data_IF_151136001177
#
_entry.id   IF_151136001177
#
_cell.length_a   1.000
_cell.length_b   1.000
_cell.length_c   1.000
_cell.angle_alpha   90.00
_cell.angle_beta   90.00
_cell.angle_gamma   90.00
#
_symmetry.space_group_name_H-M   'P 1'
#
loop_
_entity.id
_entity.type
_entity.pdbx_description
1 polymer ?
#
# COMPACT_ATOMS: atom_id res chain seq x y z
N UNK A 1 -10.13 -6.49 23.72
CA UNK A 1 -8.63 -7.61 23.91
C UNK A 1 -7.22 -6.83 23.28
N UNK A 2 -7.18 -6.53 21.74
CA UNK A 2 -5.87 -5.91 21.20
C UNK A 2 -5.49 -5.15 21.80
N UNK A 3 -6.42 -4.10 22.18
CA UNK A 3 -6.06 -2.72 22.78
C UNK A 3 -5.73 -2.64 24.10
N UNK A 4 -6.37 -3.45 24.95
CA UNK A 4 -6.17 -3.94 26.46
C UNK A 4 -4.77 -4.51 26.66
N UNK A 5 -4.27 -5.33 25.97
CA UNK A 5 -2.94 -6.28 25.77
C UNK A 5 -1.99 -5.38 25.15
N UNK A 6 -2.24 -4.80 24.29
CA UNK A 6 -1.13 -3.87 24.05
C UNK A 6 -0.78 -2.57 25.10
N UNK A 7 -1.79 -2.05 26.02
CA UNK A 7 -1.51 -1.53 26.36
C UNK A 7 -1.12 -1.35 28.30
N UNK A 8 -1.30 -2.84 28.26
CA UNK A 8 -1.10 -2.99 30.20
C UNK A 8 -0.12 -4.73 29.95
N UNK A 9 0.43 -4.61 28.90
CA UNK A 9 1.31 -5.98 28.71
C UNK A 9 2.44 -5.73 28.10
N UNK A 10 2.15 -5.19 26.68
CA UNK A 10 2.96 -5.37 25.76
C UNK A 10 3.71 -4.59 25.65
N UNK A 11 3.42 -2.88 25.57
CA UNK A 11 3.62 -1.61 25.35
C UNK A 11 4.97 -1.81 26.56
N UNK A 12 4.42 -1.99 27.84
CA UNK A 12 4.78 -1.69 29.50
C UNK A 12 6.54 -2.41 29.16
N UNK A 13 6.11 -4.06 28.54
CA UNK A 13 7.49 -4.98 28.74
C UNK A 13 8.48 -4.15 27.22
N UNK A 14 7.97 -3.78 26.15
CA UNK A 14 8.83 -3.66 25.22
C UNK A 14 9.73 -2.11 25.67
N UNK A 15 8.92 -1.34 26.63
CA UNK A 15 9.85 -0.02 27.00
C UNK A 15 10.60 -0.47 27.81
N UNK A 16 10.85 -1.12 28.70
CA UNK A 16 11.37 -1.84 30.04
C UNK A 16 13.08 -2.05 28.98
N UNK A 17 12.96 -2.19 27.82
CA UNK A 17 14.81 -2.43 27.12
C UNK A 17 14.86 -1.59 26.41
N UNK A 18 16.06 -1.15 26.64
CA UNK A 18 16.79 0.15 25.87
C UNK A 18 16.64 -0.44 24.36
N UNK A 19 16.43 -1.54 23.86
CA UNK A 19 16.75 -2.20 22.51
C UNK A 19 15.37 -1.78 22.08
N UNK A 20 14.22 -2.09 22.77
CA UNK A 20 12.81 -2.51 22.23
C UNK A 20 12.07 -1.37 22.38
N UNK A 21 12.57 -0.27 23.38
CA UNK A 21 11.55 1.43 24.06
C UNK A 21 11.22 2.11 22.70
N UNK A 22 11.74 1.39 21.69
CA UNK A 22 11.72 2.86 20.40
C UNK A 22 11.06 1.48 19.27
N UNK A 23 10.33 0.44 19.42
CA UNK A 23 9.40 -0.32 18.85
C UNK A 23 8.33 -0.11 18.20
N UNK A 24 7.70 0.14 17.53
CA UNK A 24 5.96 0.66 17.13
C UNK A 24 5.18 -0.70 17.17
N UNK A 25 4.52 -0.36 17.71
CA UNK A 25 3.13 -1.45 17.70
C UNK A 25 1.78 -1.09 16.56
N UNK A 26 1.91 -1.86 15.58
CA UNK A 26 0.64 -2.26 14.74
C UNK A 26 -0.48 -2.63 15.07
N UNK A 27 -1.40 -2.58 15.20
CA UNK A 27 -2.64 -3.19 15.53
C UNK A 27 -3.22 -3.56 13.97
N UNK A 28 -4.69 -4.38 14.28
CA UNK A 28 -5.75 -4.49 13.42
C UNK A 28 -4.59 -6.28 12.78
N UNK A 29 -4.02 -5.51 11.50
CA UNK A 29 -3.02 -6.89 10.90
C UNK A 29 -3.62 -7.49 10.47
N UNK A 30 -5.39 -7.72 9.77
CA UNK A 30 -6.08 -8.48 9.05
C UNK A 30 -6.59 -7.97 7.74
N UNK A 31 -7.66 -8.35 6.90
CA UNK A 31 -8.22 -7.85 6.28
C UNK A 31 -8.70 -5.83 5.88
N UNK A 32 -8.84 -5.50 4.57
CA UNK A 32 -8.60 -4.23 4.73
C UNK A 32 -10.53 -4.03 5.04
N UNK A 33 -11.29 -5.00 5.04
CA UNK A 33 -12.89 -5.28 5.08
C UNK A 33 -13.08 -5.01 6.88
N UNK A 34 -12.09 -5.19 7.76
CA UNK A 34 -12.25 -4.48 9.44
C UNK A 34 -11.72 -3.49 9.66
N UNK A 35 -10.70 -3.36 8.99
CA UNK A 35 -10.00 -1.98 9.26
C UNK A 35 -10.73 -0.86 10.18
N UNK A 36 -11.70 -0.38 9.81
CA UNK A 36 -12.47 0.80 10.22
C UNK A 36 -13.50 0.22 11.57
N UNK A 37 -14.09 -0.89 11.29
CA UNK A 37 -14.44 -1.11 13.01
C UNK A 37 -13.21 -1.04 13.76
N UNK A 38 -11.98 -2.08 13.57
CA UNK A 38 -10.82 -2.06 14.61
C UNK A 38 -10.31 -0.81 14.70
N UNK A 39 -10.41 0.25 13.92
CA UNK A 39 -10.01 1.78 14.60
C UNK A 39 -11.17 2.41 15.77
N UNK A 40 -12.49 2.40 15.04
CA UNK A 40 -13.67 2.60 16.19
C UNK A 40 -13.00 2.44 17.45
N UNK A 41 -13.27 0.71 17.76
CA UNK A 41 -12.79 -0.12 18.90
C UNK A 41 -11.63 0.54 19.52
N UNK A 42 -10.08 0.14 18.89
CA UNK A 42 -8.93 0.92 19.18
C UNK A 42 -8.96 2.31 19.78
N UNK A 43 -9.59 2.84 19.23
CA UNK A 43 -9.70 4.14 19.11
C UNK A 43 -10.72 5.17 19.90
N UNK A 44 -11.43 4.25 20.53
CA UNK A 44 -12.67 4.67 21.53
C UNK A 44 -12.26 5.99 22.63
N UNK A 45 -11.18 5.05 23.25
CA UNK A 45 -10.48 5.80 24.57
C UNK A 45 -9.27 6.18 24.13
N UNK A 46 -9.08 8.14 23.58
CA UNK A 46 -7.86 8.11 23.42
C UNK A 46 -6.52 7.63 24.35
N UNK A 47 -6.81 7.82 25.19
CA UNK A 47 -5.62 7.65 26.40
C UNK A 47 -5.19 6.12 26.54
N UNK A 48 -6.42 4.92 26.25
CA UNK A 48 -5.66 4.14 26.00
C UNK A 48 -5.16 3.56 24.42
N UNK A 49 -5.28 4.13 23.93
CA UNK A 49 -4.88 4.17 22.55
C UNK A 49 -3.21 4.80 22.01
N UNK A 50 -2.97 4.84 23.34
CA UNK A 50 -1.12 5.61 23.39
C UNK A 50 -0.38 4.48 23.04
N UNK A 51 -0.71 2.91 23.53
CA UNK A 51 0.02 1.90 22.97
C UNK A 51 0.28 1.57 21.65
N UNK A 52 -0.57 2.03 20.65
CA UNK A 52 -0.77 1.54 19.41
C UNK A 52 -0.46 2.68 18.54
N UNK A 53 0.44 2.81 17.66
CA UNK A 53 1.02 3.64 16.64
C UNK A 53 0.68 3.93 15.54
N UNK A 54 0.09 2.85 15.40
CA UNK A 54 -0.63 2.77 13.48
C UNK A 54 -1.57 1.38 13.59
N UNK A 55 -2.28 0.82 12.25
CA UNK A 55 -3.26 0.15 11.78
C UNK A 55 -2.56 -0.90 10.61
N UNK A 56 -2.38 -1.71 10.58
CA UNK A 56 -1.57 -2.79 9.40
C UNK A 56 -3.08 -3.36 8.72
N UNK A 57 -2.72 -3.68 7.59
CA UNK A 57 -4.09 -4.07 7.08
C UNK A 57 -3.49 -4.76 5.64
N UNK A 58 -4.45 -6.09 5.42
CA UNK A 58 -3.80 -7.31 4.47
C UNK A 58 -5.06 -7.01 3.34
N UNK A 59 -4.49 -7.12 2.02
CA UNK A 59 -5.13 -7.25 0.57
C UNK A 59 -6.67 -8.19 0.66
N UNK A 60 -6.33 -9.57 0.73
CA UNK A 60 -7.54 -10.35 0.42
C UNK A 60 -8.81 -10.33 0.37
N UNK A 61 -9.27 -9.18 0.88
CA UNK A 61 -10.73 -9.17 0.80
C UNK A 61 -11.13 -7.67 -0.26
N UNK A 62 -12.08 -8.16 -0.99
CA UNK A 62 -12.46 -7.45 -2.28
C UNK A 62 -13.38 -5.97 -1.37
N UNK A 63 -13.11 -5.51 -0.30
CA UNK A 63 -14.05 -4.43 0.11
C UNK A 63 -13.37 -3.13 -0.41
N UNK A 64 -14.08 -2.06 -0.56
CA UNK A 64 -13.93 -0.63 -0.98
C UNK A 64 -12.73 0.09 -0.22
N UNK A 65 -12.21 0.75 -0.77
CA UNK A 65 -10.28 1.52 -0.65
C UNK A 65 -11.17 2.44 0.57
N UNK A 66 -11.83 3.30 0.09
CA UNK A 66 -12.65 4.33 1.42
C UNK A 66 -12.96 3.87 2.65
N UNK A 67 -12.67 2.05 2.89
CA UNK A 67 -12.89 2.10 4.78
C UNK A 67 -11.46 2.68 5.35
N UNK A 68 -10.40 2.79 4.12
CA UNK A 68 -8.61 2.97 4.59
C UNK A 68 -9.00 4.68 5.31
N UNK A 69 -9.43 5.56 4.47
CA UNK A 69 -10.42 6.85 4.77
C UNK A 69 -10.55 7.07 5.96
N UNK A 70 -11.67 6.23 5.98
CA UNK A 70 -12.54 6.37 7.29
C UNK A 70 -12.61 5.88 8.51
N UNK A 71 -11.18 5.01 8.18
CA UNK A 71 -10.15 4.34 9.65
C UNK A 71 -9.43 5.83 9.48
N UNK A 72 -8.54 6.59 8.73
CA UNK A 72 -7.89 7.31 9.08
C UNK A 72 -8.26 8.65 9.94
N UNK A 73 -9.73 9.04 9.52
CA UNK A 73 -10.52 10.47 10.15
C UNK A 73 -10.49 9.82 11.39
N UNK A 74 -10.88 8.70 11.76
CA UNK A 74 -11.14 8.96 13.19
C UNK A 74 -9.71 9.19 14.00
N UNK A 75 -8.79 8.43 13.91
CA UNK A 75 -7.16 9.12 14.66
C UNK A 75 -6.19 9.61 13.41
N UNK A 76 -6.01 10.83 12.93
CA UNK A 76 -5.48 11.47 11.68
C UNK A 76 -3.76 11.09 11.95
N UNK A 77 -3.23 11.48 13.38
CA UNK A 77 -1.93 11.06 13.71
C UNK A 77 -1.25 9.40 14.01
N UNK A 78 -2.08 8.64 13.58
CA UNK A 78 -1.71 7.21 13.48
C UNK A 78 -1.51 6.62 12.37
N UNK A 79 -0.88 5.87 12.17
CA UNK A 79 -0.45 5.44 10.23
C UNK A 79 -1.05 4.45 10.14
N UNK A 80 -1.50 4.05 8.87
CA UNK A 80 -2.21 2.91 8.27
C UNK A 80 -0.87 2.59 7.25
N UNK A 81 -0.80 1.19 7.22
CA UNK A 81 -0.03 0.22 7.00
C UNK A 81 -0.34 -0.59 5.96
N UNK A 82 0.08 -1.00 4.68
CA UNK A 82 -0.61 -2.30 4.04
C UNK A 82 0.31 -3.86 4.54
N UNK A 83 0.34 -4.11 5.11
CA UNK A 83 1.48 -4.83 6.16
C UNK A 83 1.59 -6.57 4.90
N UNK A 84 0.95 -6.94 4.25
CA UNK A 84 0.48 -8.27 3.33
C UNK A 84 -0.55 -8.32 2.45
N UNK A 85 0.19 -8.41 1.42
CA UNK A 85 -0.42 -8.62 -0.12
C UNK A 85 0.27 -9.95 -0.72
N UNK A 86 -0.76 -10.90 -1.67
CA UNK A 86 -0.24 -11.21 -2.90
C UNK A 86 -0.77 -11.92 -4.07
N UNK A 87 -0.62 -12.24 -5.01
CA UNK A 87 -1.41 -13.00 -6.09
C UNK A 87 -1.84 -14.74 -5.82
N UNK A 88 -2.91 -15.05 -6.36
CA UNK A 88 -2.85 -16.63 -6.30
C UNK A 88 -3.17 -16.96 -4.74
N UNK A 89 -4.07 -16.20 -4.24
CA UNK A 89 -4.68 -16.45 -2.95
C UNK A 89 -6.32 -17.62 -2.75
N UNK A 90 -6.25 -17.21 -4.00
CA UNK A 90 -7.54 -17.88 -3.76
C UNK A 90 -7.82 -19.47 -4.19
N UNK A 91 -9.01 -20.15 -3.90
CA UNK A 91 -8.59 -21.74 -3.76
C UNK A 91 -8.19 -22.42 -4.77
N UNK A 92 -9.15 -22.00 -6.01
CA UNK A 92 -9.26 -22.19 -7.55
C UNK A 92 -7.66 -21.59 -8.39
N UNK A 93 -7.20 -20.78 -7.71
CA UNK A 93 -6.14 -20.12 -8.48
C UNK A 93 -4.85 -19.69 -7.19
N UNK A 94 -3.88 -21.20 -6.91
CA UNK A 94 -2.97 -21.49 -5.88
C UNK A 94 -1.89 -21.56 -6.31
N UNK A 95 -1.13 -21.10 -7.43
CA UNK A 95 0.47 -21.32 -8.23
C UNK A 95 0.45 -19.85 -8.79
N UNK A 96 1.91 -20.11 -9.20
CA UNK A 96 2.36 -19.12 -9.85
C UNK A 96 1.69 -18.74 -10.79
N UNK A 97 1.77 -17.79 -11.91
CA UNK A 97 2.17 -17.40 -13.52
C UNK A 97 2.68 -16.77 -13.89
N UNK A 98 3.81 -17.31 -14.43
CA UNK A 98 4.66 -16.66 -14.90
C UNK A 98 4.35 -15.38 -16.21
N UNK A 99 4.95 -14.14 -16.53
CA UNK A 99 3.83 -13.58 -17.38
C UNK A 99 2.92 -12.55 -17.39
N UNK A 100 2.20 -12.89 -16.24
CA UNK A 100 0.79 -12.85 -15.67
C UNK A 100 0.49 -11.33 -15.71
N UNK A 101 0.33 -10.57 -16.75
CA UNK A 101 0.70 -9.05 -16.73
C UNK A 101 -0.79 -8.27 -15.57
N UNK A 102 -1.52 -9.05 -15.80
CA UNK A 102 -2.83 -8.84 -15.03
C UNK A 102 -2.66 -8.69 -13.49
N UNK A 103 -1.62 -9.45 -13.04
CA UNK A 103 -1.13 -10.23 -10.95
C UNK A 103 -0.68 -9.04 -11.20
N UNK A 104 0.45 -8.38 -11.93
CA UNK A 104 1.35 -6.97 -11.64
C UNK A 104 0.65 -5.74 -12.25
N UNK A 105 -0.75 -5.87 -12.96
CA UNK A 105 -2.16 -4.41 -12.75
C UNK A 105 -2.71 -4.60 -11.59
N UNK A 106 -2.63 -6.02 -11.00
CA UNK A 106 -3.69 -5.66 -9.71
C UNK A 106 -2.94 -5.05 -8.03
N UNK A 107 -1.39 -5.34 -8.34
CA UNK A 107 -0.14 -4.98 -7.31
C UNK A 107 -0.34 -3.59 -7.59
N UNK A 108 -0.17 -2.42 -9.08
CA UNK A 108 -0.32 -1.44 -9.12
C UNK A 108 -1.67 -0.54 -8.69
N UNK A 109 -2.46 -1.59 -9.02
CA UNK A 109 -3.78 -0.72 -8.72
C UNK A 109 -3.96 -0.71 -7.11
N UNK A 110 -3.68 -1.64 -6.23
CA UNK A 110 -3.91 -2.13 -5.08
C UNK A 110 -2.96 -1.09 -4.00
N UNK A 111 -1.31 -0.46 -4.82
CA UNK A 111 -0.90 0.10 -4.33
C UNK A 111 -1.41 1.58 -4.81
N UNK A 112 -1.62 1.86 -5.70
CA UNK A 112 -2.67 3.59 -6.17
C UNK A 112 -3.73 3.98 -4.79
N UNK A 113 -4.29 2.23 -5.18
CA UNK A 113 -5.46 2.91 -4.34
C UNK A 113 -5.62 3.39 -2.48
N UNK A 114 -4.17 2.29 -2.17
CA UNK A 114 -3.80 2.31 -0.78
C UNK A 114 -3.20 3.74 -0.70
N UNK A 115 -2.22 3.96 -1.20
CA UNK A 115 -1.66 5.23 -1.21
C UNK A 115 -2.78 6.40 -1.27
N UNK A 116 -4.02 6.48 -1.81
CA UNK A 116 -4.77 7.41 -1.79
C UNK A 116 -5.86 7.62 -0.79
N UNK A 117 -5.78 6.62 0.00
CA UNK A 117 -6.05 6.53 1.14
C UNK A 117 -5.61 6.50 2.36
N UNK A 118 -4.51 7.34 2.63
CA UNK A 118 -3.81 7.82 4.01
C UNK A 118 -2.65 6.18 4.23
N UNK A 119 -3.02 5.22 2.92
CA UNK A 119 -1.61 4.13 3.63
C UNK A 119 -0.65 4.61 3.08
N UNK A 120 0.83 4.63 4.43
CA UNK A 120 1.63 5.46 4.50
C UNK A 120 2.66 4.27 3.89
N UNK A 121 2.98 3.11 2.95
CA UNK A 121 3.41 1.68 2.76
C UNK A 121 2.80 0.45 2.50
N UNK A 122 3.07 -0.35 1.61
CA UNK A 122 2.28 -1.25 1.28
C UNK A 122 3.74 -2.42 0.85
N UNK A 123 3.73 -3.77 1.33
CA UNK A 123 4.55 -4.48 1.72
C UNK A 123 3.67 -5.95 1.09
N UNK A 124 4.50 -6.45 0.32
CA UNK A 124 4.27 -7.66 -0.75
C UNK A 124 4.64 -8.76 0.48
N UNK A 125 4.09 -10.12 0.45
CA UNK A 125 4.25 -11.15 1.28
C UNK A 125 5.60 -12.35 0.93
N UNK A 126 5.60 -13.07 0.24
CA UNK A 126 7.09 -13.87 -0.19
C UNK A 126 7.71 -13.09 -1.04
N UNK A 127 8.72 -12.90 -0.58
CA UNK A 127 10.05 -11.92 -1.19
C UNK A 127 10.14 -12.70 -2.31
N UNK A 128 10.20 -13.80 -2.86
CA UNK A 128 10.46 -15.43 -3.59
C UNK A 128 9.98 -16.53 -3.23
N UNK A 129 9.72 -17.23 -3.91
CA UNK A 129 8.97 -18.73 -4.48
C UNK A 129 9.58 -19.50 -5.68
N UNK A 130 9.42 -20.60 -5.06
CA UNK A 130 9.61 -21.82 -5.99
C UNK A 130 8.25 -21.70 -7.21
N UNK A 131 8.66 -22.50 -8.46
CA UNK A 131 7.92 -22.40 -9.26
C UNK A 131 6.14 -22.91 -9.06
N UNK A 132 6.17 -23.72 -7.98
CA UNK A 132 5.05 -24.18 -7.97
C UNK A 132 4.53 -23.56 -6.11
N UNK A 133 5.18 -22.40 -5.63
CA UNK A 133 4.52 -21.59 -4.95
C UNK A 133 4.82 -21.86 -3.57
N UNK A 134 5.95 -22.65 -3.56
CA UNK A 134 6.03 -22.97 -1.92
C UNK A 134 7.70 -22.65 -1.70
N UNK A 135 8.45 -23.25 -0.59
CA UNK A 135 8.21 -24.36 -0.02
C UNK A 135 6.75 -23.66 1.00
N UNK A 136 5.90 -24.21 1.06
CA UNK A 136 4.54 -24.38 2.41
C UNK A 136 4.35 -25.58 2.62
N UNK A 137 4.38 -25.31 4.25
CA UNK A 137 4.22 -26.89 4.86
C UNK A 137 2.85 -27.42 4.77
N UNK A 138 1.44 -26.36 4.44
CA UNK A 138 0.58 -26.75 4.42
C UNK A 138 -0.45 -26.47 3.38
N UNK A 139 0.73 -26.74 2.44
CA UNK A 139 0.38 -26.53 0.77
C UNK A 139 -0.50 -25.39 0.17
N UNK A 140 -0.35 -23.76 1.36
CA UNK A 140 -0.70 -23.04 0.96
C UNK A 140 0.00 -22.30 -0.28
N UNK A 141 -0.47 -22.71 -1.26
CA UNK A 141 0.72 -21.89 -2.22
C UNK A 141 0.29 -20.48 -3.21
N UNK A 142 1.09 -20.01 -3.20
CA UNK A 142 0.80 -18.37 -3.59
C UNK A 142 1.73 -18.16 -5.00
N UNK A 143 1.62 -16.60 -5.33
CA UNK A 143 2.14 -16.01 -6.32
C UNK A 143 3.42 -15.50 -5.85
N UNK A 144 4.83 -14.99 -5.85
CA UNK A 144 5.80 -14.25 -5.61
C UNK A 144 5.92 -13.10 -7.03
N UNK A 145 6.81 -11.78 -6.60
CA UNK A 145 7.37 -11.11 -8.09
C UNK A 145 8.34 -11.74 -8.53
N UNK A 146 9.25 -12.54 -7.61
CA UNK A 146 10.54 -13.58 -8.16
C UNK A 146 10.48 -15.02 -7.89
N UNK A 147 10.58 -15.38 -8.97
CA UNK A 147 10.93 -16.97 -8.67
C UNK A 147 12.39 -16.92 -8.90
N UNK A 148 13.36 -17.97 -7.96
CA UNK A 148 14.51 -18.01 -8.26
C UNK A 148 15.51 -16.75 -9.09
N UNK A 149 15.96 -16.03 -7.84
CA UNK A 149 16.78 -14.48 -7.80
C UNK A 149 16.28 -13.67 -9.14
N UNK A 150 16.00 -12.46 -8.84
CA UNK A 150 16.14 -11.32 -8.43
C UNK A 150 15.73 -10.39 -8.16
N UNK A 151 16.12 -9.24 -6.78
CA UNK A 151 15.25 -8.93 -6.31
C UNK A 151 14.62 -7.15 -6.48
N UNK A 152 13.33 -6.85 -5.98
CA UNK A 152 12.74 -5.61 -5.96
C UNK A 152 12.23 -5.49 -4.84
N UNK A 153 12.52 -4.21 -4.01
CA UNK A 153 11.99 -3.81 -2.84
C UNK A 153 11.35 -1.96 -3.18
N UNK A 154 10.34 -1.17 -2.60
CA UNK A 154 9.76 -0.04 -2.90
C UNK A 154 8.27 0.61 -1.83
N UNK A 155 8.94 1.68 -1.32
CA UNK A 155 8.05 2.32 0.09
C UNK A 155 7.86 3.88 -0.71
N UNK A 156 7.21 4.37 -0.39
CA UNK A 156 6.69 6.05 -0.55
C UNK A 156 4.86 6.38 -0.01
N UNK A 157 4.93 7.54 0.36
CA UNK A 157 3.40 8.27 0.17
C UNK A 157 3.09 8.81 -0.63
N UNK A 158 1.54 9.46 -0.53
CA UNK A 158 0.97 10.12 -1.85
C UNK A 158 0.82 12.04 -1.34
N UNK A 159 0.44 12.63 -2.58
CA UNK A 159 0.29 13.92 -2.75
C UNK A 159 -0.84 14.20 -4.04
N UNK A 160 -1.76 13.90 -3.91
CA UNK A 160 -2.58 13.49 -5.43
C UNK A 160 -2.73 14.79 -5.18
N UNK A 161 -3.54 16.02 -4.65
CA UNK A 161 -3.73 17.44 -4.74
C UNK A 161 -3.14 18.60 -5.70
N UNK A 162 -2.29 17.87 -5.68
CA UNK A 162 -0.96 18.73 -6.67
C UNK A 162 -1.56 19.10 -8.12
N UNK A 163 -1.90 17.95 -8.38
CA UNK A 163 -1.83 17.63 -9.79
C UNK A 163 -3.71 17.35 -10.53
N UNK A 164 -3.92 18.27 -11.53
CA UNK A 164 -5.35 18.20 -12.24
C UNK A 164 -5.03 17.20 -13.48
N UNK A 165 -5.79 15.36 -13.45
CA UNK A 165 -5.87 15.02 -14.58
C UNK A 165 -6.81 15.03 -15.39
N UNK A 166 -7.15 15.27 -16.41
CA UNK A 166 -8.46 15.47 -17.68
C UNK A 166 -8.65 14.05 -17.83
N UNK A 167 -8.38 12.65 -17.79
CA UNK A 167 -8.86 11.98 -18.21
C UNK A 167 -8.58 10.61 -17.19
N UNK A 168 -9.65 9.81 -16.46
CA UNK A 168 -9.49 9.00 -15.46
C UNK A 168 -8.75 7.93 -16.10
N UNK A 169 -7.61 8.16 -15.18
CA UNK A 169 -6.35 7.12 -15.21
C UNK A 169 -5.98 6.70 -13.96
N UNK A 170 -6.02 5.70 -13.41
CA UNK A 170 -5.01 5.45 -12.30
C UNK A 170 -4.06 5.92 -11.81
N UNK A 171 -3.58 6.78 -11.03
CA UNK A 171 -2.57 7.89 -10.87
C UNK A 171 -2.52 7.82 -9.22
N UNK A 172 -1.18 7.91 -9.05
CA UNK A 172 -0.87 9.09 -7.62
C UNK A 172 0.74 9.82 -7.57
N UNK A 173 0.55 10.47 -7.07
CA UNK A 173 1.56 11.51 -7.20
C UNK A 173 2.35 12.03 -5.98
N UNK A 174 3.61 12.29 -5.75
CA UNK A 174 4.28 12.71 -4.45
C UNK A 174 5.30 13.87 -4.94
N UNK A 175 5.81 14.14 -3.39
CA UNK A 175 7.10 14.76 -3.75
C UNK A 175 8.16 14.45 -2.57
N UNK A 176 8.78 13.98 -3.15
CA UNK A 176 10.53 13.13 -2.34
C UNK A 176 11.22 14.33 -1.47
N UNK A 177 11.85 13.84 -0.53
CA UNK A 177 12.19 14.76 0.13
C UNK A 177 13.51 15.68 -0.39
N UNK A 178 13.81 15.14 -1.02
CA UNK A 178 14.82 15.95 -2.02
C UNK A 178 14.09 17.05 -3.38
N UNK A 179 12.92 17.07 -2.81
CA UNK A 179 11.95 18.27 -3.74
C UNK A 179 11.86 17.77 -5.67
N UNK A 180 12.16 16.07 -5.47
CA UNK A 180 11.76 15.67 -6.77
C UNK A 180 9.92 15.35 -6.90
N UNK A 181 9.09 15.76 -8.16
CA UNK A 181 8.37 15.43 -8.07
C UNK A 181 7.90 14.11 -8.62
N UNK A 182 7.21 13.25 -8.18
CA UNK A 182 6.99 11.85 -8.78
C UNK A 182 5.67 11.53 -9.44
N UNK A 183 5.50 11.32 -9.93
CA UNK A 183 3.83 10.70 -11.14
C UNK A 183 4.11 9.31 -11.69
N UNK A 184 3.34 8.68 -10.82
CA UNK A 184 2.80 7.18 -11.17
C UNK A 184 1.56 7.34 -11.93
N UNK A 185 1.72 5.99 -13.22
CA UNK A 185 0.37 6.31 -13.86
C UNK A 185 0.40 5.13 -14.08
N UNK A 186 -1.11 4.28 -14.30
CA UNK A 186 -1.23 3.10 -14.37
C UNK A 186 -2.28 3.07 -15.52
N UNK A 187 -1.98 2.37 -16.87
CA UNK A 187 -3.15 2.44 -18.40
C UNK A 187 -3.39 0.61 -17.90
N UNK A 188 -4.24 0.87 -17.77
CA UNK A 188 -4.88 -0.76 -17.31
C UNK A 188 -5.79 -1.28 -18.96
N UNK A 189 -6.03 -0.20 -20.00
CA UNK A 189 -6.81 -0.32 -20.60
C UNK A 189 -6.20 -1.15 -21.96
N UNK A 190 -7.20 -1.58 -23.14
CA UNK A 190 -6.69 -1.86 -24.04
C UNK A 190 -5.82 -0.91 -25.40
N UNK A 191 -6.36 0.58 -25.22
CA UNK A 191 -6.33 1.47 -25.92
C UNK A 191 -4.59 2.32 -25.55
N UNK A 192 -4.64 3.04 -26.25
CA UNK A 192 -3.44 3.96 -26.11
C UNK A 192 -3.85 5.25 -25.53
N UNK A 193 -3.36 5.65 -24.45
CA UNK A 193 -3.36 7.12 -24.08
C UNK A 193 -2.79 8.26 -24.19
N UNK A 194 -2.91 9.21 -24.25
CA UNK A 194 -2.48 10.66 -23.94
C UNK A 194 -2.81 11.43 -22.40
N UNK A 195 -2.02 11.52 -21.60
CA UNK A 195 -2.42 12.11 -20.41
C UNK A 195 -1.71 13.28 -20.54
N UNK A 196 -2.71 14.48 -20.40
CA UNK A 196 -2.29 15.95 -20.02
C UNK A 196 -1.94 16.07 -18.33
N UNK A 197 -0.76 16.61 -18.79
CA UNK A 197 -0.23 16.63 -17.14
C UNK A 197 -0.26 18.25 -17.07
N UNK A 198 -1.17 18.89 -16.22
CA UNK A 198 -1.14 19.88 -15.42
C UNK A 198 -0.43 20.60 -14.40
N UNK A 199 0.72 21.32 -13.79
CA UNK A 199 1.41 22.31 -13.13
C UNK A 199 1.88 23.36 -13.23
N UNK A 200 1.08 24.34 -12.17
CA UNK A 200 0.87 25.67 -12.24
C UNK A 200 0.44 26.29 -13.79
N UNK A 201 1.69 26.64 -14.51
CA UNK A 201 1.32 27.68 -15.85
C UNK A 201 2.13 26.49 -16.75
N UNK A 202 1.98 25.09 -16.09
CA UNK A 202 2.77 23.95 -17.30
C UNK A 202 2.01 23.24 -17.83
N UNK A 203 1.24 22.38 -19.03
CA UNK A 203 1.16 21.30 -19.60
C UNK A 203 1.85 20.45 -20.30
N UNK A 204 2.05 19.27 -20.19
CA UNK A 204 2.41 18.23 -21.01
C UNK A 204 1.82 17.01 -21.05
N UNK A 205 2.25 16.41 -22.04
CA UNK A 205 1.72 14.97 -22.33
C UNK A 205 2.17 13.87 -21.89
N UNK A 206 1.72 12.97 -21.89
CA UNK A 206 2.53 11.88 -21.49
C UNK A 206 1.67 10.48 -22.21
N UNK A 207 2.62 10.12 -23.05
CA UNK A 207 2.14 9.19 -24.44
C UNK A 207 2.37 7.60 -23.37
N UNK A 208 0.83 6.78 -23.15
CA UNK A 208 1.06 5.49 -22.57
C UNK A 208 0.32 4.22 -23.63
N UNK A 209 1.25 3.73 -23.79
CA UNK A 209 0.48 1.96 -24.51
C UNK A 209 -0.27 1.59 -23.34
N UNK A 210 -1.33 0.42 -24.89
CA UNK A 210 -2.16 -0.47 -23.35
C UNK A 210 -1.70 -0.92 -22.72
N UNK A 211 -2.38 -1.29 -21.42
CA UNK A 211 -1.22 -2.19 -20.36
C UNK A 211 0.26 -1.82 -20.20
N UNK A 212 0.42 -0.53 -19.62
CA UNK A 212 1.30 -0.09 -19.18
C UNK A 212 1.22 1.08 -17.97
N UNK A 213 2.23 0.85 -16.76
CA UNK A 213 2.72 1.72 -16.03
C UNK A 213 4.33 2.77 -16.58
N UNK A 214 4.14 3.98 -16.29
CA UNK A 214 4.55 5.22 -16.50
C UNK A 214 5.25 5.71 -14.71
N UNK A 215 6.32 6.52 -14.89
CA UNK A 215 6.54 6.51 -13.64
C UNK A 215 7.28 8.05 -13.97
N UNK A 216 7.08 9.57 -14.11
CA UNK A 216 7.59 10.25 -14.59
C UNK A 216 8.06 11.29 -13.32
N UNK A 217 8.98 11.60 -13.25
CA UNK A 217 10.00 12.14 -12.50
C UNK A 217 10.66 13.96 -13.03
N UNK A 218 10.26 14.53 -12.42
CA UNK A 218 11.09 16.31 -12.68
C UNK A 218 11.38 17.01 -11.44
N UNK A 219 11.96 17.52 -11.50
CA UNK A 219 12.37 18.89 -10.73
C UNK A 219 11.28 20.48 -10.71
N UNK A 220 11.07 20.80 -9.67
CA UNK A 220 10.71 22.09 -9.51
C UNK A 220 11.66 23.04 -9.70
N UNK A 221 11.03 23.56 -11.40
CA UNK A 221 11.98 24.71 -11.96
C UNK A 221 11.91 25.88 -11.27
N UNK A 222 12.99 26.04 -9.86
CA UNK A 222 12.55 27.78 -9.68
C UNK A 222 12.80 28.33 -10.99
N UNK A 223 11.61 29.30 -10.84
CA UNK A 223 12.24 30.48 -11.65
C UNK A 223 12.84 31.48 -11.35
#
# INVERSE_FOLDING_TARGET
MQRDFALNLLSPILKESNITNKLKIIAHDDQRSGVYKTAKKIYEDPQKSTAIDGLGTHWYSHTDYGVLSQAHNIQPDKFILATEACNAYLPWEHKPLLGAWFRGQAYGHDILNNLKNWVIGWIDWNLCLDLQGGPNWVRNFVDAPVYKLISLKCIFTSIDNLFKIEKEIEHVAFITPNGNRVLVLLNSNQVNLNVTVKEDNRSWNIPMTPFSIVTAIWKEKKL
#
